data_IF_148410178424
#
_entry.id   IF_148410178424
#
_cell.length_a   1.000
_cell.length_b   1.000
_cell.length_c   1.000
_cell.angle_alpha   90.00
_cell.angle_beta   90.00
_cell.angle_gamma   90.00
#
_symmetry.space_group_name_H-M   'P 1'
#
loop_
_entity.id
_entity.type
_entity.pdbx_description
1 polymer ?
#
# COMPACT_ATOMS: atom_id res chain seq x y z
N UNK A 1 45.48 -54.39 72.86
CA UNK A 1 43.67 -54.11 72.15
C UNK A 1 43.25 -53.04 72.41
N UNK A 2 43.44 -52.23 70.96
CA UNK A 2 42.84 -50.85 70.82
C UNK A 2 43.50 -50.45 69.37
N UNK A 3 42.85 -51.03 68.68
CA UNK A 3 42.88 -50.37 67.16
C UNK A 3 42.14 -49.03 67.19
N UNK A 4 43.02 -48.26 66.82
CA UNK A 4 42.26 -46.89 66.28
C UNK A 4 42.69 -46.17 65.06
N UNK A 5 41.98 -45.96 63.50
CA UNK A 5 42.15 -46.01 62.21
C UNK A 5 42.27 -44.57 62.46
N UNK A 6 43.41 -43.98 61.09
CA UNK A 6 43.33 -43.07 60.80
C UNK A 6 42.16 -41.96 59.81
N UNK A 7 41.96 -40.51 60.40
CA UNK A 7 41.23 -40.16 59.41
C UNK A 7 41.33 -38.77 58.85
N UNK A 8 42.01 -38.68 57.69
CA UNK A 8 42.95 -37.27 56.91
C UNK A 8 41.71 -36.73 56.64
N UNK A 9 41.35 -35.59 57.00
CA UNK A 9 40.91 -34.43 56.53
C UNK A 9 41.01 -33.83 54.97
N UNK A 10 40.56 -34.27 54.12
CA UNK A 10 40.83 -33.27 52.81
C UNK A 10 39.54 -32.38 53.19
N UNK A 11 40.10 -30.74 52.94
CA UNK A 11 39.35 -29.38 52.64
C UNK A 11 39.30 -29.95 51.14
N UNK A 12 38.23 -29.78 50.67
CA UNK A 12 37.90 -29.02 49.76
C UNK A 12 37.24 -28.05 49.54
N UNK A 13 38.06 -26.22 48.86
CA UNK A 13 37.24 -25.30 48.92
C UNK A 13 35.93 -25.58 47.67
N UNK A 14 34.93 -25.31 47.65
CA UNK A 14 33.82 -25.09 46.79
C UNK A 14 34.02 -24.15 46.52
N UNK A 15 34.52 -23.40 45.39
CA UNK A 15 34.16 -22.32 44.69
C UNK A 15 33.08 -22.20 43.91
N UNK A 16 32.20 -21.40 44.62
CA UNK A 16 30.53 -21.12 44.21
C UNK A 16 31.00 -20.35 42.75
N UNK A 17 31.39 -20.72 41.55
CA UNK A 17 30.29 -20.31 40.36
C UNK A 17 29.19 -19.82 40.49
N UNK A 18 28.72 -18.32 40.68
CA UNK A 18 27.66 -17.75 41.07
C UNK A 18 26.82 -18.28 38.98
N UNK A 19 26.13 -19.16 38.96
CA UNK A 19 25.57 -18.85 37.69
C UNK A 19 24.49 -17.89 37.91
N UNK A 20 24.78 -16.64 36.55
CA UNK A 20 23.81 -15.37 36.92
C UNK A 20 22.56 -16.38 36.72
N UNK A 21 21.52 -15.73 37.39
CA UNK A 21 20.39 -16.12 37.05
C UNK A 21 19.94 -16.15 35.96
N UNK A 22 19.59 -16.72 34.81
CA UNK A 22 18.09 -15.84 33.89
C UNK A 22 17.51 -14.65 33.85
N UNK A 23 17.88 -13.55 33.35
CA UNK A 23 16.97 -12.19 33.28
C UNK A 23 15.80 -12.39 33.61
N UNK A 24 15.44 -11.89 34.30
CA UNK A 24 13.65 -12.30 34.61
C UNK A 24 13.19 -11.37 33.29
N UNK A 25 11.94 -11.65 33.39
CA UNK A 25 10.98 -10.82 32.18
C UNK A 25 11.36 -9.48 31.55
N UNK A 26 11.56 -8.70 33.01
CA UNK A 26 11.42 -7.14 32.58
C UNK A 26 12.86 -7.18 32.17
N UNK A 27 14.03 -7.50 32.21
CA UNK A 27 15.44 -7.27 31.83
C UNK A 27 15.29 -7.53 30.66
N UNK A 28 14.44 -8.76 30.25
CA UNK A 28 14.28 -9.48 28.57
C UNK A 28 13.70 -8.55 27.84
N UNK A 29 12.34 -7.52 28.64
CA UNK A 29 11.59 -6.75 27.88
C UNK A 29 12.57 -5.48 27.30
N UNK A 30 13.05 -4.84 28.23
CA UNK A 30 14.45 -4.08 28.20
C UNK A 30 15.25 -4.14 27.03
N UNK A 31 15.97 -5.45 27.09
CA UNK A 31 16.65 -5.63 25.86
C UNK A 31 15.63 -5.79 24.32
N UNK A 32 14.54 -6.48 24.19
CA UNK A 32 14.16 -6.44 23.37
C UNK A 32 13.45 -5.24 22.96
N UNK A 33 13.44 -4.44 23.66
CA UNK A 33 13.04 -2.14 23.40
C UNK A 33 14.25 -1.73 22.82
N UNK A 34 15.23 -2.13 23.90
CA UNK A 34 16.52 -1.35 23.12
C UNK A 34 17.08 -2.14 21.74
N UNK A 35 16.67 -3.39 21.27
CA UNK A 35 16.83 -3.66 19.82
C UNK A 35 16.34 -3.26 19.12
N UNK A 36 14.61 -3.14 19.31
CA UNK A 36 13.92 -2.53 18.55
C UNK A 36 13.78 -0.84 18.50
N UNK A 37 14.01 -0.48 19.16
CA UNK A 37 14.71 0.89 19.19
C UNK A 37 15.66 1.33 18.05
N UNK A 38 17.00 0.57 18.22
CA UNK A 38 17.98 0.92 17.18
C UNK A 38 17.77 0.49 16.26
N UNK A 39 16.57 -0.91 15.63
CA UNK A 39 16.08 -1.24 14.03
C UNK A 39 15.17 -0.10 13.76
N UNK A 40 14.11 0.44 14.34
CA UNK A 40 13.10 1.40 13.76
C UNK A 40 13.64 3.06 14.06
N UNK A 41 15.25 2.73 14.01
CA UNK A 41 16.09 4.09 14.05
C UNK A 41 16.92 4.40 12.72
N UNK A 42 17.06 3.27 12.26
CA UNK A 42 17.48 2.45 11.28
C UNK A 42 16.63 2.89 9.44
N UNK A 43 15.45 2.53 10.04
CA UNK A 43 14.70 1.88 8.77
C UNK A 43 13.92 3.43 8.09
N UNK A 44 14.59 4.55 8.92
CA UNK A 44 14.33 6.24 7.49
C UNK A 44 15.44 5.68 6.35
N UNK A 45 16.24 4.38 6.55
CA UNK A 45 17.23 4.89 5.64
C UNK A 45 16.48 3.87 4.57
N UNK A 46 15.45 3.13 4.19
CA UNK A 46 14.98 2.25 2.90
C UNK A 46 13.52 2.78 2.68
N UNK A 47 13.90 2.33 1.60
CA UNK A 47 12.06 1.59 0.87
C UNK A 47 11.94 0.79 0.12
N UNK A 48 11.08 0.15 0.49
CA UNK A 48 10.14 -1.26 0.15
C UNK A 48 9.27 -1.05 -0.82
N UNK A 49 8.82 -1.96 -1.99
CA UNK A 49 7.75 -1.90 -2.78
C UNK A 49 6.47 -3.15 -2.06
N UNK A 50 5.83 -2.00 -1.50
CA UNK A 50 4.51 -2.92 -1.10
C UNK A 50 3.76 -3.31 -1.84
N UNK A 51 3.12 -4.55 -1.97
CA UNK A 51 2.24 -5.40 -2.33
C UNK A 51 1.11 -5.84 -2.13
N UNK A 52 -0.55 -4.76 -2.02
CA UNK A 52 -1.71 -5.25 -1.15
C UNK A 52 -2.71 -6.01 -2.17
N UNK A 53 -3.08 -7.46 -1.87
CA UNK A 53 -4.33 -7.65 -2.42
C UNK A 53 -5.34 -7.73 -1.27
N UNK A 54 -6.57 -6.62 -2.15
CA UNK A 54 -7.60 -6.24 -1.46
C UNK A 54 -8.70 -7.34 -1.69
N UNK A 55 -9.55 -7.95 -0.41
CA UNK A 55 -10.84 -8.66 -0.69
C UNK A 55 -11.78 -8.56 0.39
N UNK A 56 -12.95 -8.70 -0.06
CA UNK A 56 -14.09 -8.15 0.95
C UNK A 56 -15.13 -9.71 0.96
N UNK A 57 -15.47 -9.95 2.24
CA UNK A 57 -16.57 -10.76 2.03
C UNK A 57 -18.13 -10.12 2.73
N UNK A 58 -19.16 -10.34 2.44
CA UNK A 58 -20.29 -9.17 2.50
C UNK A 58 -21.10 -9.64 4.18
N UNK A 59 -20.75 -11.31 4.78
CA UNK A 59 -21.04 -11.78 5.73
C UNK A 59 -19.80 -12.74 6.04
N UNK A 60 -20.13 -13.01 7.74
CA UNK A 60 -19.14 -13.99 8.29
C UNK A 60 -19.45 -15.41 7.80
N UNK A 61 -20.63 -15.63 6.92
CA UNK A 61 -20.93 -17.00 6.55
C UNK A 61 -20.06 -17.14 4.82
N UNK A 62 -20.00 -15.73 4.55
CA UNK A 62 -19.38 -15.74 2.89
C UNK A 62 -18.21 -15.88 2.30
N UNK A 63 -18.05 -16.12 1.41
CA UNK A 63 -16.79 -16.45 0.42
C UNK A 63 -15.59 -15.00 0.79
N UNK A 64 -14.81 -14.83 0.59
CA UNK A 64 -13.79 -13.55 0.18
C UNK A 64 -13.48 -13.23 -1.54
N UNK A 65 -14.39 -12.28 -1.94
CA UNK A 65 -14.04 -11.89 -2.87
C UNK A 65 -12.80 -10.63 -3.44
N UNK A 66 -12.00 -11.37 -4.13
CA UNK A 66 -11.33 -10.58 -4.56
C UNK A 66 -11.50 -8.61 -5.01
N UNK A 67 -11.04 -7.90 -5.08
CA UNK A 67 -11.53 -5.90 -5.37
C UNK A 67 -10.44 -6.50 -6.17
N UNK A 68 -8.80 -6.00 -5.95
CA UNK A 68 -7.79 -5.30 -6.68
C UNK A 68 -6.85 -5.86 -5.62
N UNK A 69 -5.82 -5.33 -6.40
CA UNK A 69 -4.07 -5.63 -6.09
C UNK A 69 -3.46 -3.84 -6.39
N UNK A 70 -2.98 -3.77 -5.07
CA UNK A 70 -2.59 -2.14 -4.94
C UNK A 70 -0.90 -2.25 -5.41
N UNK A 71 -0.08 -1.75 -5.97
CA UNK A 71 1.31 -1.17 -5.66
C UNK A 71 1.83 -0.35 -5.11
N UNK A 72 2.67 -0.26 -4.53
CA UNK A 72 3.32 1.59 -3.91
C UNK A 72 4.14 1.17 -3.35
N UNK A 73 5.49 2.19 -3.81
CA UNK A 73 6.83 2.02 -2.50
C UNK A 73 6.85 2.81 -1.48
N UNK A 74 7.08 2.32 -0.22
CA UNK A 74 6.66 2.98 0.93
C UNK A 74 8.07 3.22 2.01
N UNK A 75 8.08 4.17 2.35
CA UNK A 75 9.27 4.36 2.79
C UNK A 75 9.11 5.14 4.29
N UNK A 76 9.88 5.71 5.27
CA UNK A 76 9.62 6.40 6.32
C UNK A 76 10.55 7.63 6.50
N UNK A 77 9.81 8.85 6.10
CA UNK A 77 10.52 10.19 6.15
C UNK A 77 9.83 10.88 7.52
N UNK A 78 11.02 11.90 8.19
CA UNK A 78 10.28 12.69 9.44
C UNK A 78 9.31 11.98 9.83
N UNK A 79 9.70 10.94 10.57
CA UNK A 79 8.69 10.05 11.27
C UNK A 79 7.37 10.01 10.52
N UNK A 80 6.96 10.04 9.71
CA UNK A 80 5.97 9.94 8.78
C UNK A 80 6.17 8.25 7.70
N UNK A 81 5.39 7.60 7.71
CA UNK A 81 4.94 6.56 6.18
C UNK A 81 4.91 7.55 5.02
N UNK A 82 5.59 7.55 3.87
CA UNK A 82 5.43 8.29 2.41
C UNK A 82 5.11 7.09 1.63
N UNK A 83 4.37 7.54 0.30
CA UNK A 83 3.84 6.53 0.00
C UNK A 83 4.08 7.21 -1.87
N UNK A 84 4.58 6.36 -2.72
CA UNK A 84 4.45 6.34 -4.19
C UNK A 84 4.32 5.68 -4.72
N UNK A 85 4.11 5.99 -6.12
CA UNK A 85 3.64 5.00 -7.40
C UNK A 85 4.76 4.58 -7.80
N UNK A 86 5.14 2.67 -8.10
CA UNK A 86 6.31 2.13 -9.08
C UNK A 86 7.00 3.60 -9.47
N UNK A 87 8.48 3.16 -9.57
CA UNK A 87 9.07 3.85 -10.79
C UNK A 87 8.54 5.82 -10.80
N UNK A 88 8.11 5.91 -9.74
CA UNK A 88 8.22 7.14 -9.57
C UNK A 88 9.31 8.30 -8.96
N UNK A 89 9.48 9.32 -9.17
CA UNK A 89 10.57 10.26 -8.74
C UNK A 89 11.02 10.47 -7.76
N UNK A 90 9.97 10.33 -6.94
CA UNK A 90 9.90 10.58 -5.63
C UNK A 90 8.76 10.38 -4.65
N UNK A 91 8.53 10.62 -3.28
CA UNK A 91 7.61 10.48 -2.47
C UNK A 91 6.48 10.87 -2.32
N UNK A 92 5.01 10.98 -2.69
CA UNK A 92 3.82 12.05 -2.34
C UNK A 92 3.73 12.27 -0.80
N UNK A 93 3.45 13.91 -1.11
CA UNK A 93 3.00 14.68 -0.02
C UNK A 93 1.93 14.45 0.46
N UNK A 94 0.81 13.12 -0.02
CA UNK A 94 -0.19 12.69 0.18
C UNK A 94 -0.64 11.60 1.16
N UNK A 95 -1.77 11.25 1.84
CA UNK A 95 -2.27 9.94 2.28
C UNK A 95 -2.41 8.86 1.38
N UNK A 96 -1.89 7.74 1.57
CA UNK A 96 -2.51 6.59 0.45
C UNK A 96 -3.66 6.63 0.40
N UNK A 97 -4.73 6.72 1.21
CA UNK A 97 -6.08 7.21 0.98
C UNK A 97 -6.14 7.81 0.02
N UNK A 98 -6.06 9.08 -0.27
CA UNK A 98 -5.86 10.16 -1.17
C UNK A 98 -4.99 9.48 -2.57
N UNK A 99 -4.10 9.07 -2.88
CA UNK A 99 -3.45 8.72 -3.60
C UNK A 99 -4.29 7.60 -3.74
N UNK A 100 -5.27 6.64 -3.59
CA UNK A 100 -5.76 5.32 -4.25
C UNK A 100 -7.14 5.52 -4.44
N UNK A 101 -8.26 6.61 -3.61
CA UNK A 101 -8.77 7.50 -3.76
C UNK A 101 -10.38 6.50 -3.45
N UNK A 102 -9.95 5.53 -3.31
CA UNK A 102 -11.01 4.47 -2.53
C UNK A 102 -11.06 2.89 -2.33
N UNK A 103 -12.15 2.76 -1.31
CA UNK A 103 -11.87 1.33 -0.36
C UNK A 103 -11.12 1.40 0.60
N UNK A 104 -10.86 0.19 1.25
CA UNK A 104 -9.89 0.21 2.47
C UNK A 104 -8.26 0.45 1.95
N UNK A 105 -7.67 0.86 2.78
CA UNK A 105 -6.19 1.34 3.41
C UNK A 105 -6.12 1.30 4.46
N UNK A 106 -4.93 1.10 5.01
CA UNK A 106 -4.06 0.55 5.92
C UNK A 106 -2.75 1.16 5.98
N UNK A 107 -2.64 2.24 7.22
CA UNK A 107 -0.72 2.59 7.30
C UNK A 107 -0.09 2.36 8.22
N UNK A 108 1.11 2.24 8.56
CA UNK A 108 1.58 2.11 9.86
C UNK A 108 2.32 0.44 10.07
N UNK A 109 1.90 -0.33 9.07
CA UNK A 109 2.37 -1.89 8.72
C UNK A 109 4.00 -1.90 8.33
N UNK A 110 4.51 -0.67 8.00
CA UNK A 110 6.41 -0.39 7.74
C UNK A 110 6.87 -0.07 8.97
N UNK A 111 6.20 1.16 9.55
CA UNK A 111 6.80 1.52 10.79
C UNK A 111 6.01 1.99 11.64
N UNK A 112 5.18 2.39 11.33
CA UNK A 112 4.63 3.33 12.42
C UNK A 112 3.82 2.72 13.85
N UNK A 113 3.17 1.59 13.39
CA UNK A 113 2.57 0.70 14.53
C UNK A 113 4.16 0.19 15.63
N UNK A 114 5.07 -0.36 14.82
CA UNK A 114 6.17 -1.06 15.65
C UNK A 114 6.95 0.37 16.37
N UNK A 115 6.74 1.79 16.15
CA UNK A 115 7.35 2.56 16.85
C UNK A 115 6.28 3.11 18.16
N UNK A 116 5.47 3.13 17.68
CA UNK A 116 4.29 3.64 18.90
C UNK A 116 4.24 2.16 19.44
N UNK A 117 4.24 0.92 19.30
CA UNK A 117 4.37 -0.17 20.69
C UNK A 117 5.81 -0.08 21.60
N UNK A 118 6.81 0.37 20.54
CA UNK A 118 8.40 0.48 20.68
C UNK A 118 9.06 1.63 21.58
N UNK A 119 8.44 2.75 20.87
CA UNK A 119 9.55 3.68 21.36
C UNK A 119 8.66 5.35 22.02
N UNK A 120 7.36 5.19 21.68
CA UNK A 120 6.87 6.05 22.42
C UNK A 120 6.71 5.68 23.97
N UNK A 121 6.73 4.88 24.70
CA UNK A 121 6.85 3.96 26.22
C UNK A 121 5.86 4.64 26.65
N UNK A 122 4.39 4.13 25.69
CA UNK A 122 3.17 4.70 26.28
C UNK A 122 2.25 3.28 26.26
N UNK A 123 3.17 1.91 25.99
CA UNK A 123 2.65 1.13 25.86
C UNK A 123 2.72 0.00 27.21
N UNK A 124 2.27 -0.13 27.91
CA UNK A 124 2.27 -1.23 29.31
C UNK A 124 2.50 -2.38 28.92
N UNK A 125 3.52 -3.85 28.87
CA UNK A 125 3.45 -5.16 28.19
C UNK A 125 3.55 -5.87 29.91
N UNK A 126 3.23 -6.79 29.20
CA UNK A 126 3.07 -8.32 30.29
C UNK A 126 3.77 -9.51 29.67
N UNK A 127 4.25 -10.08 30.90
CA UNK A 127 4.74 -11.10 30.39
C UNK A 127 3.91 -12.92 30.46
N UNK A 128 3.85 -13.46 28.76
CA UNK A 128 2.78 -14.53 28.53
C UNK A 128 4.20 -16.05 28.60
N UNK A 129 4.90 -16.06 28.65
CA UNK A 129 5.83 -16.96 28.50
C UNK A 129 6.33 -17.18 27.22
N UNK A 130 7.26 -18.05 27.42
CA UNK A 130 7.76 -18.88 25.91
C UNK A 130 6.40 -19.62 24.90
N UNK A 131 6.26 -19.73 23.85
CA UNK A 131 5.39 -19.91 23.02
C UNK A 131 6.05 -20.25 21.81
N UNK A 132 5.36 -21.29 20.80
CA UNK A 132 5.48 -21.82 19.39
C UNK A 132 4.78 -21.03 18.70
N UNK A 133 4.98 -19.60 18.17
CA UNK A 133 4.78 -19.21 16.71
C UNK A 133 4.84 -20.01 15.29
N UNK A 134 3.85 -20.83 14.79
CA UNK A 134 4.48 -21.67 13.45
C UNK A 134 5.35 -21.82 13.79
N UNK A 135 5.05 -23.13 14.82
CA UNK A 135 6.43 -24.36 15.18
C UNK A 135 7.69 -23.40 15.66
N UNK A 136 7.81 -22.40 15.31
CA UNK A 136 9.17 -22.19 15.96
C UNK A 136 9.35 -21.34 17.42
N UNK A 137 10.26 -21.87 18.55
CA UNK A 137 10.36 -20.79 19.62
C UNK A 137 10.56 -19.81 19.29
N UNK A 138 9.07 -18.79 19.99
CA UNK A 138 9.58 -17.58 20.10
C UNK A 138 8.99 -17.39 22.13
N UNK A 139 9.54 -16.03 22.31
CA UNK A 139 8.61 -15.43 23.86
C UNK A 139 7.90 -14.25 23.19
N UNK A 140 6.93 -14.46 24.42
CA UNK A 140 5.45 -13.74 23.73
C UNK A 140 5.27 -12.49 25.22
N UNK A 141 4.87 -11.46 24.79
CA UNK A 141 4.51 -10.37 25.55
C UNK A 141 3.19 -9.69 25.01
N UNK A 142 2.39 -9.67 25.78
CA UNK A 142 0.80 -8.58 25.28
C UNK A 142 1.08 -7.45 26.01
N UNK A 143 0.80 -6.45 25.48
CA UNK A 143 0.87 -4.57 25.70
C UNK A 143 -0.66 -4.09 25.44
N UNK A 144 -0.96 -3.11 26.06
CA UNK A 144 -1.94 -2.08 25.64
C UNK A 144 -1.46 -1.20 25.64
N UNK A 145 -2.29 -0.06 24.81
CA UNK A 145 -1.74 1.25 25.04
C UNK A 145 -3.08 2.20 24.87
N UNK A 146 -3.49 2.59 25.98
CA UNK A 146 -4.69 3.50 26.66
C UNK A 146 -5.26 4.52 25.59
N UNK A 147 -6.65 4.84 25.21
CA UNK A 147 -6.99 5.75 23.97
C UNK A 147 -6.39 7.15 24.53
N UNK A 148 -6.47 7.71 26.06
CA UNK A 148 -5.86 9.00 26.32
C UNK A 148 -4.24 9.23 25.75
N UNK A 149 -3.65 7.85 25.17
CA UNK A 149 -2.12 8.27 25.22
C UNK A 149 -1.75 7.75 23.73
N UNK A 150 -2.60 6.92 23.18
CA UNK A 150 -2.84 6.60 21.74
C UNK A 150 -2.81 8.34 20.97
N UNK A 151 -1.96 7.78 19.91
CA UNK A 151 -1.96 8.35 18.59
C UNK A 151 -2.53 7.66 17.47
N UNK A 152 -3.09 6.31 17.48
CA UNK A 152 -3.72 5.15 16.56
C UNK A 152 -5.16 5.97 16.14
N UNK A 153 -5.20 6.44 14.86
CA UNK A 153 -6.50 6.88 13.86
C UNK A 153 -7.37 5.91 13.14
N UNK A 154 -8.43 5.37 13.17
CA UNK A 154 -9.40 4.92 12.48
C UNK A 154 -9.87 6.42 11.13
N UNK A 155 -10.06 6.29 10.17
CA UNK A 155 -10.92 7.22 9.72
C UNK A 155 -11.80 6.43 8.68
N UNK A 156 -12.94 7.10 8.78
CA UNK A 156 -14.41 6.15 7.57
C UNK A 156 -14.68 7.81 7.42
N UNK A 157 -14.75 8.63 6.80
CA UNK A 157 -15.08 10.06 6.37
C UNK A 157 -16.67 9.84 6.39
N UNK A 158 -17.37 11.13 6.92
CA UNK A 158 -17.12 11.91 7.12
C UNK A 158 -15.91 12.12 8.56
N UNK A 159 -16.26 10.61 9.11
CA UNK A 159 -15.51 10.29 10.84
C UNK A 159 -14.33 9.72 11.12
N UNK A 160 -14.43 10.39 11.85
CA UNK A 160 -12.40 10.04 12.12
C UNK A 160 -12.27 9.99 13.97
N UNK A 161 -11.69 9.22 14.55
CA UNK A 161 -11.04 8.60 15.63
C UNK A 161 -9.96 8.20 16.40
N UNK A 162 -9.53 8.89 17.27
CA UNK A 162 -8.21 7.99 17.74
C UNK A 162 -8.69 6.91 18.86
N UNK A 163 -7.87 5.86 19.00
CA UNK A 163 -8.76 4.98 18.95
C UNK A 163 -7.58 4.01 20.51
N UNK A 164 -7.68 3.28 21.35
CA UNK A 164 -6.54 2.94 22.22
C UNK A 164 -6.64 1.47 21.04
N UNK A 165 -5.69 0.69 21.91
CA UNK A 165 -5.39 -0.69 21.42
C UNK A 165 -4.62 -1.26 22.29
N UNK A 166 -4.45 -2.88 22.02
CA UNK A 166 -3.78 -3.77 22.72
C UNK A 166 -3.54 -4.97 21.35
N UNK A 167 -2.28 -5.93 22.12
CA UNK A 167 -2.17 -6.54 21.24
C UNK A 167 -0.67 -7.99 21.58
N UNK A 168 -0.06 -8.35 21.00
CA UNK A 168 0.85 -9.07 21.32
C UNK A 168 2.28 -8.96 20.39
N UNK A 169 3.40 -9.09 21.28
CA UNK A 169 4.39 -9.12 20.31
C UNK A 169 4.92 -10.68 20.30
N UNK A 170 5.61 -11.43 19.50
CA UNK A 170 5.95 -12.55 19.86
C UNK A 170 8.29 -11.94 19.05
N UNK A 171 8.90 -12.83 19.94
CA UNK A 171 10.15 -12.54 19.84
C UNK A 171 10.98 -14.22 19.43
N UNK A 172 11.98 -13.79 18.69
CA UNK A 172 12.94 -14.93 18.85
C UNK A 172 13.83 -15.34 19.84
N UNK A 173 13.89 -16.00 20.81
CA UNK A 173 14.71 -16.11 21.81
C UNK A 173 16.01 -15.82 21.76
N UNK A 174 16.61 -16.39 20.71
CA UNK A 174 18.10 -16.66 20.17
C UNK A 174 18.41 -15.09 19.82
N UNK A 175 17.55 -14.45 19.36
CA UNK A 175 18.23 -13.07 18.41
C UNK A 175 17.64 -12.05 19.06
N UNK A 176 16.33 -12.10 19.71
CA UNK A 176 15.51 -11.24 20.21
C UNK A 176 14.86 -10.29 18.99
N UNK A 177 14.83 -10.46 17.65
CA UNK A 177 14.24 -10.48 16.46
C UNK A 177 12.54 -10.23 17.15
N UNK A 178 11.78 -9.28 16.40
CA UNK A 178 10.58 -8.95 16.58
C UNK A 178 10.21 -10.49 15.41
N UNK A 179 9.23 -11.03 15.64
CA UNK A 179 8.84 -12.44 14.98
C UNK A 179 7.14 -11.55 14.49
N UNK A 180 6.49 -11.49 15.08
CA UNK A 180 5.00 -10.86 14.57
C UNK A 180 4.77 -9.57 15.62
N UNK A 181 3.65 -8.78 15.17
CA UNK A 181 3.20 -7.88 15.76
C UNK A 181 1.96 -8.11 15.89
N UNK A 182 1.06 -7.70 16.56
CA UNK A 182 -0.46 -8.13 16.48
C UNK A 182 -0.72 -6.65 17.34
N UNK A 183 -2.16 -6.37 16.42
CA UNK A 183 -2.49 -4.87 16.83
C UNK A 183 -4.30 -4.81 16.72
N UNK A 184 -4.97 -4.86 17.65
CA UNK A 184 -6.33 -5.15 17.94
C UNK A 184 -7.03 -3.09 18.40
N UNK A 185 -7.35 -3.21 17.71
CA UNK A 185 -7.88 -1.50 17.99
C UNK A 185 -9.34 -1.72 19.46
N UNK A 186 -9.19 -0.77 19.99
CA UNK A 186 -9.98 -0.64 21.37
C UNK A 186 -11.13 0.37 21.52
N UNK A 187 -12.07 0.46 22.06
CA UNK A 187 -13.16 1.00 22.09
C UNK A 187 -13.36 2.12 20.85
N UNK A 188 -13.67 1.66 20.19
CA UNK A 188 -13.41 2.56 18.62
C UNK A 188 -15.12 2.98 18.71
N UNK A 189 -15.44 4.37 18.38
CA UNK A 189 -16.42 4.80 18.72
C UNK A 189 -17.59 4.16 17.50
N UNK A 190 -19.17 3.96 18.02
CA UNK A 190 -20.05 3.59 17.12
C UNK A 190 -20.06 4.32 15.95
N UNK A 191 -19.90 5.33 16.06
CA UNK A 191 -20.26 6.45 14.54
C UNK A 191 -19.09 6.28 13.33
N UNK A 192 -17.98 5.63 13.84
CA UNK A 192 -17.51 4.95 12.63
C UNK A 192 -18.12 3.66 11.99
N UNK A 193 -18.94 3.24 12.47
CA UNK A 193 -19.52 2.12 11.99
C UNK A 193 -18.64 0.69 12.00
N UNK A 194 -17.84 0.58 12.63
CA UNK A 194 -16.46 -0.59 12.97
C UNK A 194 -16.60 -1.48 13.88
N UNK A 195 -17.17 -2.56 14.02
CA UNK A 195 -16.70 -3.31 15.10
C UNK A 195 -15.13 -3.84 15.49
N UNK A 196 -14.28 -4.23 14.61
CA UNK A 196 -13.20 -4.43 14.86
C UNK A 196 -12.09 -3.85 13.60
N UNK A 197 -10.93 -3.92 14.09
CA UNK A 197 -9.99 -3.81 13.24
C UNK A 197 -8.83 -4.01 13.68
N UNK A 198 -7.81 -4.89 13.47
CA UNK A 198 -6.67 -6.14 13.55
C UNK A 198 -5.69 -6.15 12.30
N UNK A 199 -4.69 -5.54 12.81
CA UNK A 199 -3.46 -5.29 11.94
C UNK A 199 -2.15 -5.98 12.20
N UNK A 200 -2.11 -7.51 11.58
CA UNK A 200 -0.87 -8.01 11.64
C UNK A 200 0.44 -8.36 11.29
N UNK A 201 1.32 -8.25 11.64
CA UNK A 201 2.97 -8.01 10.74
C UNK A 201 3.59 -8.61 10.94
N UNK A 202 4.47 -9.35 10.37
CA UNK A 202 5.49 -10.59 10.29
C UNK A 202 6.76 -9.72 9.91
N UNK A 203 7.82 -10.09 10.56
CA UNK A 203 9.15 -10.00 10.59
C UNK A 203 10.06 -10.74 10.48
N UNK A 204 10.95 -10.22 9.35
CA UNK A 204 12.22 -11.43 9.33
C UNK A 204 13.19 -10.05 8.52
N UNK A 205 14.71 -11.18 8.39
CA UNK A 205 16.16 -10.39 8.65
C UNK A 205 15.88 -10.64 6.60
N UNK A 206 16.37 -9.37 6.04
CA UNK A 206 16.18 -9.05 4.83
C UNK A 206 18.07 -8.73 4.30
N UNK A 207 18.65 -9.08 3.55
CA UNK A 207 19.86 -8.88 3.08
C UNK A 207 19.58 -7.39 2.38
N UNK A 208 19.93 -6.26 2.64
CA UNK A 208 20.32 -5.18 2.10
C UNK A 208 21.47 -4.46 1.98
N UNK A 209 22.34 -4.17 0.82
CA UNK A 209 23.73 -3.81 1.19
C UNK A 209 24.45 -4.93 1.48
N UNK A 210 25.15 -4.78 2.45
CA UNK A 210 26.33 -5.22 3.42
C UNK A 210 25.72 -5.57 4.89
N UNK A 211 24.63 -4.97 4.76
CA UNK A 211 23.54 -5.67 6.54
C UNK A 211 22.58 -6.48 5.91
N UNK A 212 22.14 -7.14 7.39
CA UNK A 212 20.88 -7.95 7.61
C UNK A 212 19.90 -6.68 8.05
N UNK A 213 18.74 -6.38 7.61
CA UNK A 213 18.02 -5.52 8.70
C UNK A 213 16.84 -6.01 8.59
N UNK A 214 16.09 -6.41 9.79
CA UNK A 214 14.66 -6.36 10.63
C UNK A 214 13.63 -5.99 9.71
N UNK A 215 12.98 -6.17 8.57
CA UNK A 215 11.58 -5.80 8.09
C UNK A 215 10.53 -6.32 8.44
N UNK A 216 9.27 -5.49 7.92
CA UNK A 216 8.14 -6.69 7.81
C UNK A 216 8.32 -7.06 6.47
N UNK A 217 7.60 -8.16 6.20
CA UNK A 217 7.81 -9.02 5.61
C UNK A 217 6.20 -9.39 4.87
N UNK A 218 5.19 -9.62 5.66
CA UNK A 218 3.94 -9.62 5.14
C UNK A 218 3.22 -8.76 6.35
N UNK A 219 2.10 -8.02 5.77
CA UNK A 219 1.29 -7.47 7.07
C UNK A 219 -0.57 -8.20 6.83
N UNK A 220 -1.09 -8.12 7.98
CA UNK A 220 -2.54 -8.59 7.44
C UNK A 220 -3.24 -7.51 8.25
N UNK A 221 -4.55 -6.63 7.55
CA UNK A 221 -5.37 -6.17 8.03
C UNK A 221 -6.74 -6.19 7.49
N UNK A 222 -7.42 -6.60 9.08
CA UNK A 222 -8.70 -6.97 8.89
C UNK A 222 -9.58 -6.17 9.42
N UNK A 223 -10.77 -5.59 8.80
CA UNK A 223 -11.90 -4.24 9.11
C UNK A 223 -13.12 -5.26 9.11
N UNK A 224 -13.59 -4.92 10.20
CA UNK A 224 -15.10 -5.96 10.53
C UNK A 224 -16.25 -4.39 10.64
N UNK A 225 -16.97 -4.35 9.67
CA UNK A 225 -18.38 -3.22 9.89
C UNK A 225 -19.58 -3.74 11.06
N UNK A 226 -20.12 -2.56 11.37
CA UNK A 226 -21.18 -3.06 12.61
C UNK A 226 -22.19 -4.41 11.61
N UNK A 227 -22.26 -4.05 10.16
CA UNK A 227 -23.06 -4.77 9.27
C UNK A 227 -22.84 -6.28 9.29
N UNK A 228 -21.67 -6.41 9.25
CA UNK A 228 -20.84 -7.89 9.63
C UNK A 228 -20.16 -8.27 8.11
N UNK A 229 -19.70 -6.80 7.22
CA UNK A 229 -19.19 -6.32 6.19
C UNK A 229 -17.55 -6.60 6.83
N UNK A 230 -16.77 -7.49 6.08
CA UNK A 230 -15.51 -7.82 6.51
C UNK A 230 -14.32 -7.33 5.08
N UNK A 231 -13.43 -6.33 5.28
CA UNK A 231 -12.49 -5.96 4.38
C UNK A 231 -10.78 -6.31 4.87
N UNK A 232 -10.30 -7.17 3.53
CA UNK A 232 -8.81 -8.00 4.34
C UNK A 232 -8.32 -7.47 3.18
N UNK A 233 -6.95 -6.43 3.80
CA UNK A 233 -6.23 -6.76 3.30
C UNK A 233 -4.88 -6.70 3.50
N UNK A 234 -4.04 -8.25 2.57
CA UNK A 234 -3.07 -8.91 2.61
C UNK A 234 -2.01 -8.01 1.66
N UNK A 235 -1.05 -7.45 2.58
CA UNK A 235 0.26 -6.81 1.64
C UNK A 235 1.41 -7.59 1.95
N UNK A 236 2.70 -7.79 1.32
CA UNK A 236 3.76 -7.99 1.17
C UNK A 236 5.09 -7.18 0.80
N UNK A 237 5.95 -6.79 1.82
CA UNK A 237 7.17 -6.06 1.27
C UNK A 237 8.02 -6.19 0.58
N UNK A 238 8.44 -6.44 -0.59
CA UNK A 238 9.62 -6.53 -1.51
C UNK A 238 10.45 -5.84 -2.00
N UNK A 239 11.48 -6.55 -2.57
CA UNK A 239 12.22 -4.89 -3.56
C UNK A 239 13.07 -3.94 -2.09
N UNK A 240 13.20 -4.36 -1.20
CA UNK A 240 13.54 -3.35 -0.52
C UNK A 240 15.48 -2.90 -0.48
N UNK A 241 15.35 -1.91 -0.59
CA UNK A 241 16.66 -1.12 -0.91
C UNK A 241 16.95 0.22 0.10
N UNK A 242 18.29 0.72 0.16
CA UNK A 242 18.51 1.69 1.04
C UNK A 242 17.87 2.67 -0.40
N UNK A 243 17.69 4.02 0.64
CA UNK A 243 17.33 5.26 -0.07
C UNK A 243 18.51 5.74 -0.28
N UNK A 244 19.01 5.72 -1.76
CA UNK A 244 19.86 7.07 -1.76
C UNK A 244 18.78 8.51 -2.30
N UNK A 245 19.69 9.78 -1.27
CA UNK A 245 19.11 10.93 -1.65
C UNK A 245 18.86 11.57 -2.93
N UNK A 246 19.01 10.93 -3.88
CA UNK A 246 18.64 11.65 -5.24
C UNK A 246 17.01 11.50 -5.46
N UNK A 247 16.21 11.51 -4.61
CA UNK A 247 14.55 11.60 -4.79
C UNK A 247 14.49 12.87 -3.97
N UNK A 248 13.71 13.29 -4.60
CA UNK A 248 14.02 15.06 -4.65
C UNK A 248 12.26 14.94 -4.43
N UNK A 249 12.26 15.25 -2.59
CA UNK A 249 10.72 15.31 -2.11
C UNK A 249 10.28 16.65 -3.05
N UNK A 250 9.18 15.65 -3.23
CA UNK A 250 8.61 16.82 -4.83
C UNK A 250 7.14 17.58 -3.66
N UNK A 251 7.70 18.20 -2.83
CA UNK A 251 6.76 19.33 -1.95
C UNK A 251 6.37 20.08 -3.22
N UNK A 252 5.60 20.43 -4.04
CA UNK A 252 4.86 21.05 -4.60
C UNK A 252 3.66 21.55 -3.72
N UNK A 253 3.72 22.42 -2.59
CA UNK A 253 3.04 24.06 -2.74
C UNK A 253 3.14 24.79 -4.10
N UNK A 254 1.67 25.18 -4.73
CA UNK A 254 1.64 26.27 -5.57
C UNK A 254 2.47 27.40 -4.67
N UNK A 255 3.69 27.26 -4.57
CA UNK A 255 4.63 28.95 -4.70
C UNK A 255 4.75 29.38 -5.78
N UNK A 256 4.20 30.54 -6.60
CA UNK A 256 4.70 30.99 -7.25
C UNK A 256 6.23 31.57 -7.17
N UNK A 257 7.29 30.53 -7.73
CA UNK A 257 8.63 31.23 -7.76
C UNK A 257 9.05 31.04 -9.33
N UNK A 258 9.31 32.01 -9.60
CA UNK A 258 10.15 32.43 -11.15
C UNK A 258 11.19 32.03 -11.29
N UNK A 259 11.73 30.12 -11.96
CA UNK A 259 12.94 30.15 -12.88
C UNK A 259 12.18 29.06 -13.64
N UNK A 260 11.78 29.15 -14.73
CA UNK A 260 11.53 28.27 -15.88
C UNK A 260 12.72 27.41 -16.33
N UNK A 261 13.43 26.13 -16.04
CA UNK A 261 14.42 25.35 -17.48
C UNK A 261 13.32 25.74 -18.53
N UNK A 262 14.55 25.88 -19.84
CA UNK A 262 14.11 25.55 -20.25
C UNK A 262 12.87 25.27 -21.26
N UNK A 263 11.29 25.98 -21.18
CA UNK A 263 10.42 25.62 -20.40
C UNK A 263 9.78 24.55 -21.33
N UNK A 264 9.82 23.32 -20.68
CA UNK A 264 8.56 22.11 -21.28
C UNK A 264 7.24 22.77 -21.60
N UNK A 265 7.30 22.53 -22.63
CA UNK A 265 5.66 22.81 -23.70
C UNK A 265 4.66 22.12 -22.95
N UNK A 266 3.81 23.60 -21.98
CA UNK A 266 2.62 23.13 -21.19
C UNK A 266 1.44 22.88 -22.60
N UNK A 267 0.71 21.72 -22.11
CA UNK A 267 -0.28 21.55 -22.94
C UNK A 267 -1.48 22.59 -22.73
N UNK A 268 -2.14 23.02 -24.07
CA UNK A 268 -2.85 24.05 -23.36
C UNK A 268 -4.63 23.07 -23.10
N UNK A 269 -4.99 24.04 -22.15
CA UNK A 269 -6.39 23.57 -21.58
C UNK A 269 -7.46 23.10 -22.49
N UNK A 270 -8.41 21.97 -22.45
CA UNK A 270 -9.30 21.63 -23.07
C UNK A 270 -8.58 21.31 -24.39
N UNK A 271 -7.36 21.34 -25.24
CA UNK A 271 -7.20 20.25 -26.38
C UNK A 271 -7.66 19.02 -26.14
N UNK A 272 -8.20 18.70 -27.57
CA UNK A 272 -8.44 17.11 -27.67
C UNK A 272 -6.46 16.20 -27.73
N UNK A 273 -6.55 15.28 -27.14
CA UNK A 273 -5.46 14.25 -27.52
C UNK A 273 -6.02 12.94 -28.27
N UNK A 274 -5.47 12.26 -28.92
CA UNK A 274 -5.82 11.08 -29.31
C UNK A 274 -4.49 10.28 -28.74
N UNK A 275 -4.81 8.85 -28.05
CA UNK A 275 -3.66 8.68 -27.88
C UNK A 275 -3.72 6.82 -28.47
N UNK A 276 -2.91 6.31 -28.36
CA UNK A 276 -3.04 5.00 -28.96
C UNK A 276 -2.18 4.40 -27.90
N UNK A 277 -2.66 3.04 -27.13
CA UNK A 277 -1.97 2.34 -26.22
C UNK A 277 -0.97 1.10 -26.59
N UNK A 278 0.76 1.99 -25.92
CA UNK A 278 1.44 1.17 -26.59
C UNK A 278 2.00 -0.09 -25.78
N UNK A 279 1.33 -0.79 -24.90
CA UNK A 279 1.78 -2.02 -24.32
C UNK A 279 0.31 -2.74 -24.18
N UNK A 280 0.31 -3.95 -24.24
CA UNK A 280 -0.95 -4.76 -23.63
C UNK A 280 -1.09 -4.54 -22.43
N UNK A 281 -2.64 -4.64 -21.62
CA UNK A 281 -2.57 -4.50 -20.12
C UNK A 281 -3.60 -6.21 -20.01
N UNK A 282 -3.62 -6.83 -19.40
CA UNK A 282 -4.08 -7.97 -18.72
C UNK A 282 -4.83 -7.41 -17.27
N UNK A 283 -6.18 -7.42 -17.05
CA UNK A 283 -6.58 -6.91 -16.39
C UNK A 283 -7.15 -7.67 -15.01
N UNK A 284 -6.46 -8.77 -15.50
CA UNK A 284 -6.37 -9.98 -14.37
C UNK A 284 -4.91 -10.14 -13.30
N UNK A 285 -4.17 -9.60 -14.02
CA UNK A 285 -2.93 -9.14 -13.54
C UNK A 285 -2.60 -8.02 -13.25
N UNK A 286 -3.43 -7.18 -13.48
CA UNK A 286 -2.60 -5.63 -13.44
C UNK A 286 -3.13 -4.94 -11.92
N UNK A 287 -2.19 -4.36 -11.33
CA UNK A 287 -2.35 -3.77 -10.17
C UNK A 287 -2.85 -2.44 -10.66
N UNK A 288 -3.05 -1.61 -9.37
CA UNK A 288 -3.45 -0.11 -9.14
C UNK A 288 -1.92 0.31 -9.13
N UNK A 289 -1.39 1.25 -9.66
CA UNK A 289 -0.20 1.95 -9.73
C UNK A 289 0.60 1.33 -10.71
N UNK A 290 0.59 0.25 -11.55
CA UNK A 290 1.42 -0.23 -12.27
C UNK A 290 0.89 0.44 -13.60
N UNK A 291 2.52 1.02 -14.20
CA UNK A 291 2.67 1.82 -15.07
C UNK A 291 1.98 1.68 -16.46
N UNK A 292 1.42 2.81 -17.23
CA UNK A 292 1.05 2.70 -18.48
C UNK A 292 1.80 3.62 -19.85
N UNK A 293 1.95 2.69 -20.78
CA UNK A 293 2.29 3.88 -21.94
C UNK A 293 1.38 3.62 -23.35
N UNK A 294 1.24 4.90 -23.59
CA UNK A 294 0.48 5.03 -24.52
C UNK A 294 1.65 6.11 -25.93
N UNK A 295 1.40 6.66 -26.82
CA UNK A 295 1.76 7.10 -27.51
C UNK A 295 0.75 8.42 -27.91
N UNK A 296 1.00 9.32 -28.66
CA UNK A 296 0.25 10.47 -29.58
C UNK A 296 0.21 9.61 -30.57
N UNK A 297 -1.60 9.56 -31.32
CA UNK A 297 -1.90 8.94 -32.51
C UNK A 297 -1.83 9.91 -33.97
N UNK A 298 -1.66 11.12 -33.41
CA UNK A 298 -1.51 12.53 -34.10
C UNK A 298 -0.96 13.68 -33.33
N UNK A 299 -0.37 14.21 -34.87
CA UNK A 299 0.22 15.55 -33.51
C UNK A 299 -0.46 16.34 -33.05
N UNK A 300 -0.01 16.77 -31.72
CA UNK A 300 -0.73 17.79 -30.89
C UNK A 300 -0.19 19.12 -31.55
N UNK A 301 -1.06 20.11 -32.28
CA UNK A 301 -1.42 20.88 -32.47
C UNK A 301 -2.05 22.36 -31.83
N UNK A 302 -1.27 23.75 -31.81
CA UNK A 302 -2.03 24.73 -31.64
C UNK A 302 -1.51 25.77 -32.40
N UNK A 303 -2.83 26.29 -33.44
CA UNK A 303 -2.78 26.88 -34.51
C UNK A 303 -2.09 25.99 -35.61
N UNK A 304 -0.92 26.79 -36.15
CA UNK A 304 0.24 26.16 -36.97
C UNK A 304 1.43 25.30 -36.25
N UNK A 305 1.79 25.59 -34.90
CA UNK A 305 2.47 24.91 -34.53
C UNK A 305 2.09 23.78 -33.78
N UNK A 306 3.37 22.64 -34.09
CA UNK A 306 3.49 21.27 -33.13
C UNK A 306 3.85 21.68 -32.14
N UNK A 307 3.50 21.27 -31.00
CA UNK A 307 3.55 21.25 -29.58
C UNK A 307 4.11 19.55 -29.12
N UNK A 308 3.62 18.59 -29.84
CA UNK A 308 4.27 17.30 -29.66
C UNK A 308 3.88 16.70 -30.85
N UNK A 309 5.03 15.81 -31.53
CA UNK A 309 4.76 15.28 -32.59
C UNK A 309 3.92 13.79 -32.20
N UNK A 310 3.11 13.44 -33.65
CA UNK A 310 2.74 11.82 -33.69
C UNK A 310 3.75 10.97 -32.45
N UNK A 311 3.72 10.09 -32.49
CA UNK A 311 4.27 9.05 -31.41
C UNK A 311 4.99 9.42 -30.38
N UNK A 312 4.63 10.89 -29.74
CA UNK A 312 5.47 10.98 -28.58
C UNK A 312 5.01 10.03 -27.64
N UNK A 313 6.15 10.15 -26.28
CA UNK A 313 5.08 9.15 -25.98
C UNK A 313 4.34 9.85 -24.56
N UNK A 314 3.47 8.63 -23.89
CA UNK A 314 2.55 9.61 -23.03
C UNK A 314 2.27 8.20 -21.92
N UNK A 315 3.17 8.90 -20.82
CA UNK A 315 2.64 8.10 -19.24
C UNK A 315 1.86 8.27 -18.78
N UNK A 316 1.57 7.14 -18.07
CA UNK A 316 0.26 6.93 -17.64
C UNK A 316 0.37 6.04 -16.17
N UNK A 317 -0.89 5.56 -16.13
CA UNK A 317 -0.91 4.45 -14.93
C UNK A 317 -2.50 3.66 -14.79
N UNK A 318 -2.17 2.32 -14.30
CA UNK A 318 -3.75 1.88 -13.69
C UNK A 318 -3.55 2.86 -12.55
N UNK A 319 -4.83 3.14 -12.36
CA UNK A 319 -5.64 3.55 -11.20
C UNK A 319 -6.73 3.06 -10.65
N UNK A 320 -7.81 2.08 -11.79
CA UNK A 320 -8.66 1.19 -11.05
C UNK A 320 -8.25 0.17 -12.00
N UNK A 321 -8.57 -1.14 -11.00
CA UNK A 321 -8.84 -2.51 -11.47
C UNK A 321 -10.13 -2.63 -11.04
N UNK A 322 -11.54 -3.60 -11.32
CA UNK A 322 -12.23 -3.86 -10.35
C UNK A 322 -13.00 -5.08 -11.15
N UNK A 323 -12.74 -6.65 -10.91
CA UNK A 323 -14.20 -7.45 -11.74
C UNK A 323 -15.51 -7.20 -11.20
N UNK A 324 -15.87 -7.17 -12.12
CA UNK A 324 -17.39 -7.24 -11.83
C UNK A 324 -18.09 -8.37 -12.26
N UNK A 325 -19.15 -9.19 -11.42
CA UNK A 325 -19.46 -10.53 -11.84
C UNK A 325 -20.85 -10.15 -12.72
N UNK A 326 -21.57 -8.95 -11.64
CA UNK A 326 -23.09 -8.83 -12.25
C UNK A 326 -23.08 -7.42 -13.40
N UNK A 327 -23.73 -7.66 -14.58
CA UNK A 327 -24.72 -8.22 -14.82
C UNK A 327 -24.01 -9.37 -15.31
N UNK A 328 -23.14 -9.26 -15.74
CA UNK A 328 -22.22 -9.97 -16.40
C UNK A 328 -20.62 -9.98 -16.49
N UNK A 329 -19.80 -11.26 -16.21
CA UNK A 329 -18.43 -10.90 -15.79
C UNK A 329 -17.44 -9.81 -17.12
N UNK A 330 -16.83 -8.52 -16.14
CA UNK A 330 -16.65 -7.86 -16.84
C UNK A 330 -15.31 -6.97 -15.86
N UNK A 331 -14.26 -6.57 -16.31
CA UNK A 331 -13.29 -5.64 -15.73
C UNK A 331 -13.98 -4.13 -15.55
N UNK A 332 -13.67 -3.38 -14.69
CA UNK A 332 -13.68 -1.65 -14.72
C UNK A 332 -12.28 -1.59 -14.51
N UNK A 333 -11.84 -0.62 -16.01
CA UNK A 333 -9.97 -0.47 -15.49
C UNK A 333 -10.20 1.15 -15.74
N UNK A 334 -9.58 1.87 -15.18
CA UNK A 334 -8.99 3.23 -15.13
C UNK A 334 -7.89 3.68 -15.20
N UNK A 335 -7.57 4.14 -16.03
CA UNK A 335 -6.10 4.63 -16.50
C UNK A 335 -5.89 6.20 -16.53
N UNK A 336 -5.01 6.64 -15.93
CA UNK A 336 -4.28 8.00 -15.51
C UNK A 336 -3.12 7.95 -16.73
N UNK A 337 -3.45 9.33 -17.39
CA UNK A 337 -1.85 9.38 -18.10
C UNK A 337 -1.44 11.12 -17.61
N UNK A 338 -0.42 11.17 -17.42
CA UNK A 338 0.62 12.23 -15.95
C UNK A 338 1.35 12.87 -17.29
N UNK A 339 2.05 12.43 -18.09
CA UNK A 339 3.36 12.72 -18.41
C UNK A 339 3.65 12.64 -19.72
N UNK A 340 3.71 14.03 -20.74
CA UNK A 340 3.62 13.65 -22.18
C UNK A 340 5.55 13.92 -22.46
N UNK A 341 5.91 12.70 -23.33
CA UNK A 341 7.80 12.63 -22.96
C UNK A 341 7.99 13.16 -24.90
N UNK A 342 9.15 14.25 -24.89
CA UNK A 342 9.52 14.50 -25.68
C UNK A 342 10.71 14.47 -26.06
N UNK A 343 11.55 13.73 -24.84
CA UNK A 343 13.09 13.41 -24.97
C UNK A 343 14.11 14.26 -24.02
N UNK A 344 13.93 15.38 -24.89
CA UNK A 344 14.50 16.48 -24.17
C UNK A 344 14.27 17.19 -23.12
N UNK A 345 12.50 17.01 -23.04
CA UNK A 345 11.85 18.08 -22.01
C UNK A 345 10.51 17.24 -22.11
N UNK A 346 10.07 16.86 -20.59
CA UNK A 346 8.75 16.15 -20.29
C UNK A 346 7.36 17.73 -19.45
N UNK A 347 6.59 17.26 -19.68
CA UNK A 347 5.03 18.05 -19.64
C UNK A 347 4.10 17.24 -19.19
N UNK A 348 4.41 17.74 -17.63
CA UNK A 348 3.50 16.78 -17.20
C UNK A 348 1.22 17.73 -17.01
N UNK A 349 0.40 16.41 -17.45
CA UNK A 349 -0.86 17.48 -17.71
C UNK A 349 -1.61 16.57 -16.85
N UNK A 350 -3.14 16.91 -17.06
CA UNK A 350 -4.14 16.13 -16.55
C UNK A 350 -5.35 15.86 -17.97
N UNK A 351 -5.73 14.39 -17.53
CA UNK A 351 -6.71 14.55 -19.14
C UNK A 351 -7.79 13.52 -18.97
N UNK A 352 -8.84 13.84 -19.13
CA UNK A 352 -10.53 13.43 -18.87
C UNK A 352 -10.63 12.63 -20.32
N UNK A 353 -10.77 11.15 -20.12
CA UNK A 353 -11.37 10.27 -21.47
C UNK A 353 -12.32 10.76 -21.92
N UNK A 354 -12.84 11.21 -23.06
CA UNK A 354 -13.58 11.19 -23.64
C UNK A 354 -14.53 10.14 -24.36
N UNK A 355 -13.62 9.38 -24.98
CA UNK A 355 -14.10 7.72 -25.79
C UNK A 355 -13.14 6.81 -26.06
N UNK A 356 -13.08 5.88 -26.14
CA UNK A 356 -12.10 4.75 -26.62
C UNK A 356 -12.79 3.86 -27.91
N UNK A 357 -11.69 3.96 -28.84
CA UNK A 357 -12.36 3.34 -30.28
C UNK A 357 -12.91 2.00 -30.07
N UNK A 358 -13.31 1.69 -31.08
CA UNK A 358 -13.89 0.36 -30.88
C UNK A 358 -12.82 -1.24 -30.74
N UNK A 359 -12.80 -1.87 -30.07
CA UNK A 359 -12.39 -2.79 -29.82
C UNK A 359 -12.88 -4.09 -29.73
N UNK A 360 -12.64 -5.18 -30.10
CA UNK A 360 -12.91 -6.13 -29.84
C UNK A 360 -13.01 -6.62 -28.04
N UNK A 361 -13.76 -6.55 -27.18
CA UNK A 361 -13.77 -6.44 -25.62
C UNK A 361 -14.10 -5.24 -24.73
N UNK A 362 -14.24 -4.48 -25.94
CA UNK A 362 -14.69 -2.97 -25.33
C UNK A 362 -15.80 -3.37 -25.39
N UNK A 363 -16.58 -2.75 -24.23
CA UNK A 363 -18.09 -2.31 -24.07
C UNK A 363 -18.29 -1.07 -23.93
N UNK A 364 -19.40 -0.63 -24.33
CA UNK A 364 -19.63 0.50 -24.76
C UNK A 364 -20.56 1.18 -23.55
N UNK A 365 -20.24 2.27 -23.27
CA UNK A 365 -20.74 3.05 -22.69
C UNK A 365 -21.80 4.01 -23.03
N UNK A 366 -22.59 3.88 -22.13
CA UNK A 366 -24.01 4.95 -22.50
C UNK A 366 -24.98 6.04 -21.54
N UNK A 367 -24.50 7.29 -21.47
CA UNK A 367 -25.31 8.00 -20.27
C UNK A 367 -26.34 7.87 -20.14
N UNK A 368 -27.40 7.47 -21.42
CA UNK A 368 -28.87 6.72 -21.09
C UNK A 368 -28.97 5.71 -21.53
N UNK A 369 -29.95 4.91 -21.05
CA UNK A 369 -30.21 3.86 -21.52
C UNK A 369 -31.52 4.13 -22.72
N UNK A 370 -31.45 4.20 -23.55
CA UNK A 370 -32.57 4.62 -24.73
C UNK A 370 -33.57 2.93 -24.88
N UNK A 371 -34.84 2.79 -24.56
CA UNK A 371 -34.47 1.00 -24.33
C UNK A 371 -35.90 0.90 -26.11
N UNK A 372 -34.60 1.00 -27.07
CA UNK A 372 -35.36 1.24 -28.21
C UNK A 372 -35.53 -0.85 -28.33
N UNK A 373 -36.56 -0.79 -28.58
CA UNK A 373 -37.08 -2.87 -28.38
C UNK A 373 -37.05 -2.57 -30.22
N UNK A 374 -35.84 -2.81 -30.68
CA UNK A 374 -35.48 -3.57 -31.85
C UNK A 374 -35.91 -4.48 -32.39
N UNK A 375 -36.42 -4.64 -33.17
CA UNK A 375 -36.44 -6.35 -34.13
C UNK A 375 -35.61 -7.12 -33.95
N UNK A 376 -34.15 -7.10 -33.85
CA UNK A 376 -33.03 -7.34 -33.79
C UNK A 376 -32.13 -7.70 -32.78
N UNK A 377 -32.71 -8.97 -32.03
CA UNK A 377 -31.34 -9.03 -30.84
C UNK A 377 -30.02 -8.59 -31.22
N UNK A 378 -29.80 -7.81 -31.06
CA UNK A 378 -28.63 -7.33 -30.79
C UNK A 378 -27.47 -7.61 -29.84
N UNK A 379 -27.16 -8.54 -28.95
CA UNK A 379 -25.97 -9.02 -28.56
C UNK A 379 -25.71 -8.19 -27.77
N UNK A 380 -25.38 -6.95 -27.68
CA UNK A 380 -24.92 -5.38 -27.22
C UNK A 380 -25.62 -4.96 -26.37
N UNK A 381 -24.63 -4.88 -25.08
CA UNK A 381 -25.55 -4.29 -24.11
C UNK A 381 -24.48 -3.04 -23.85
N UNK A 382 -25.11 -2.05 -23.18
CA UNK A 382 -24.49 -0.63 -22.91
C UNK A 382 -24.47 -0.56 -21.64
N UNK A 383 -23.38 0.06 -20.99
CA UNK A 383 -23.29 0.09 -19.31
C UNK A 383 -23.80 1.30 -18.84
N UNK A 384 -24.56 1.75 -17.95
CA UNK A 384 -24.76 3.12 -17.45
C UNK A 384 -23.48 3.61 -16.64
N UNK A 385 -23.23 4.58 -17.59
CA UNK A 385 -21.91 5.76 -16.44
C UNK A 385 -22.56 6.19 -15.76
N UNK A 386 -22.22 6.54 -14.32
CA UNK A 386 -23.01 7.67 -13.70
C UNK A 386 -21.99 8.49 -13.28
N UNK A 387 -20.83 8.47 -13.43
CA UNK A 387 -19.79 9.36 -12.99
C UNK A 387 -18.38 8.80 -13.31
N UNK A 388 -17.46 9.80 -14.77
CA UNK A 388 -16.26 9.68 -14.76
C UNK A 388 -15.61 10.55 -14.22
N UNK A 389 -14.89 10.37 -13.63
CA UNK A 389 -13.37 11.33 -12.19
C UNK A 389 -13.06 12.12 -12.95
N UNK A 390 -12.60 13.36 -13.17
CA UNK A 390 -11.81 14.08 -13.90
C UNK A 390 -10.10 13.36 -13.90
N UNK A 391 -9.68 13.51 -14.84
CA UNK A 391 -8.15 13.35 -15.00
C UNK A 391 -8.53 11.91 -15.26
N UNK A 392 -9.25 10.77 -15.31
CA UNK A 392 -8.98 9.57 -15.48
C UNK A 392 -10.11 8.91 -16.87
N UNK A 393 -9.49 7.99 -17.36
CA UNK A 393 -10.36 7.38 -18.18
C UNK A 393 -10.77 5.64 -17.99
N UNK A 394 -12.16 5.51 -17.97
CA UNK A 394 -12.58 4.08 -17.40
C UNK A 394 -13.21 3.74 -18.31
N UNK A 395 -12.69 2.24 -18.54
CA UNK A 395 -12.74 1.14 -19.53
C UNK A 395 -13.51 0.11 -19.18
N UNK A 396 -14.90 -0.19 -19.79
CA UNK A 396 -15.57 -1.60 -19.20
C UNK A 396 -14.42 -2.92 -20.32
N UNK A 397 -14.45 -3.74 -19.61
CA UNK A 397 -13.45 -4.98 -20.67
C UNK A 397 -14.40 -6.04 -20.52
N UNK A 398 -14.74 -7.01 -21.61
CA UNK A 398 -15.06 -7.76 -21.26
C UNK A 398 -14.55 -9.42 -20.90
N UNK A 399 -15.02 -9.80 -19.64
CA UNK A 399 -13.69 -10.59 -19.19
C UNK A 399 -13.58 -11.88 -19.79
N UNK A 400 -14.27 -12.44 -20.88
CA UNK A 400 -13.53 -13.51 -22.08
C UNK A 400 -12.81 -12.79 -22.83
N UNK A 401 -12.37 -11.69 -22.95
CA UNK A 401 -11.08 -11.14 -23.58
C UNK A 401 -10.09 -10.73 -22.86
N UNK A 402 -9.09 -11.66 -22.21
CA UNK A 402 -7.60 -12.07 -21.44
C UNK A 402 -7.49 -10.03 -21.55
N UNK A 403 -6.93 -9.70 -22.75
CA UNK A 403 -6.20 -8.54 -22.48
C UNK A 403 -6.78 -7.50 -23.26
N UNK A 404 -6.54 -6.23 -23.17
CA UNK A 404 -6.76 -5.01 -23.51
C UNK A 404 -5.07 -4.52 -24.17
N UNK A 405 -5.59 -4.67 -25.70
CA UNK A 405 -4.85 -5.11 -26.91
C UNK A 405 -4.02 -3.68 -26.97
N UNK A 406 -2.33 -4.17 -27.57
CA UNK A 406 -1.71 -2.43 -28.23
C UNK A 406 -2.80 -1.94 -29.06
N UNK A 407 -2.12 -0.71 -29.27
CA UNK A 407 -3.41 0.44 -30.48
C UNK A 407 -4.56 0.65 -30.12
N UNK A 408 -5.16 0.29 -28.61
CA UNK A 408 -6.27 0.85 -28.44
C UNK A 408 -6.18 1.95 -28.20
N UNK A 409 -7.26 2.83 -29.36
CA UNK A 409 -6.96 4.28 -29.82
C UNK A 409 -8.52 5.12 -28.92
N UNK A 410 -7.68 6.08 -27.89
CA UNK A 410 -8.44 6.73 -27.01
C UNK A 410 -8.74 8.13 -27.29
N UNK A 411 -9.84 8.81 -26.93
CA UNK A 411 -9.69 10.37 -27.18
C UNK A 411 -9.45 11.15 -26.13
N UNK A 412 -8.97 11.92 -25.82
CA UNK A 412 -9.02 12.66 -24.27
C UNK A 412 -8.67 14.28 -24.68
N UNK A 413 -9.34 15.04 -23.24
CA UNK A 413 -9.40 16.14 -23.29
C UNK A 413 -8.19 16.93 -22.17
N UNK A 414 -7.90 17.44 -22.19
CA UNK A 414 -6.86 18.29 -21.20
C UNK A 414 -7.63 18.71 -20.42
N UNK A 415 -7.81 18.89 -19.26
CA UNK A 415 -8.47 19.40 -18.34
C UNK A 415 -8.13 20.91 -18.10
N UNK A 416 -8.87 21.91 -17.82
CA UNK A 416 -8.51 23.20 -17.14
C UNK A 416 -7.66 22.69 -15.54
N UNK A 417 -6.82 23.91 -15.82
CA UNK A 417 -5.49 23.33 -14.84
C UNK A 417 -6.28 24.04 -13.73
N UNK A 418 -6.27 23.55 -12.49
CA UNK A 418 -6.83 24.09 -11.00
C UNK A 418 -6.06 25.21 -10.32
#
# INVERSE_FOLDING_TARGET
MGRLARCASLWAAAAVLGAQAPDGPDALLERIQRKMAQNLNRLPDYVCLQTVERSRRQSPAGSYQPLDTLRVEVGLVGNRELYSWPDSSGFEDKELAEMIGRGVVGTGHFALLAKHVFLSRVAEFTWKGEDLLNGRAAVRFDYQVPRNLSSYRIRVPPNEAVVGFHGSVWVAPDTLDLVRLEVRSNEIPEPLGMAEAVSIMDYARAPIGNSDFLLPQASELRLVTLSGEENRNRGEFTGCRQYRSESSLSFDEPSAQTGKPPGAPTLPPGSEIELSLDQEIDPEAAALGDSVRAVLARPLRQGQQVIAPEGAAVLGRVVRVEKQVLPFPHYIVALQFHTLDLGASQSRFLATMEDAGPAPGLIRQKKRLDPTFTRRRSARMDILVNEQQPGQGVIHWDARQQRIRRGLKMRWRVDPGR
#
